data_IF_163790255945
#
_entry.id   IF_163790255945
#
_cell.length_a   1.000
_cell.length_b   1.000
_cell.length_c   1.000
_cell.angle_alpha   90.00
_cell.angle_beta   90.00
_cell.angle_gamma   90.00
#
_symmetry.space_group_name_H-M   'P 1'
#
loop_
_entity.id
_entity.type
_entity.pdbx_description
1 polymer ?
#
# COMPACT_ATOMS: atom_id res chain seq x y z
N UNK A 1 -39.51 -23.17 -30.94
CA UNK A 1 -39.22 -22.39 -30.65
C UNK A 1 -39.59 -21.06 -29.85
N UNK A 2 -38.48 -21.22 -29.10
CA UNK A 2 -38.69 -20.37 -27.42
C UNK A 2 -38.31 -18.83 -27.67
N UNK A 3 -39.47 -18.24 -27.87
CA UNK A 3 -39.10 -16.58 -28.11
C UNK A 3 -39.07 -16.02 -26.72
N UNK A 4 -39.75 -16.89 -25.64
CA UNK A 4 -39.53 -16.01 -24.51
C UNK A 4 -38.03 -16.13 -23.75
N UNK A 5 -36.97 -16.32 -23.93
CA UNK A 5 -35.79 -16.52 -23.27
C UNK A 5 -34.59 -15.76 -23.47
N UNK A 6 -35.17 -14.65 -24.62
CA UNK A 6 -34.49 -13.99 -24.91
C UNK A 6 -34.40 -12.62 -23.66
N UNK A 7 -35.12 -12.07 -23.25
CA UNK A 7 -35.17 -10.62 -21.91
C UNK A 7 -34.76 -11.25 -20.89
N UNK A 8 -35.13 -12.26 -20.84
CA UNK A 8 -34.65 -12.28 -19.02
C UNK A 8 -33.43 -13.17 -19.51
N UNK A 9 -32.77 -14.00 -20.14
CA UNK A 9 -31.34 -13.92 -20.25
C UNK A 9 -30.51 -12.56 -20.58
N UNK A 10 -30.97 -11.63 -21.01
CA UNK A 10 -30.04 -10.45 -21.16
C UNK A 10 -30.13 -9.55 -19.48
N UNK A 11 -31.33 -9.63 -19.04
CA UNK A 11 -31.39 -9.33 -17.40
C UNK A 11 -30.45 -9.67 -16.51
N UNK A 12 -30.32 -11.10 -16.67
CA UNK A 12 -29.44 -12.25 -16.00
C UNK A 12 -27.98 -11.90 -16.10
N UNK A 13 -27.70 -11.62 -17.46
CA UNK A 13 -26.40 -11.17 -18.14
C UNK A 13 -26.30 -10.10 -17.28
N UNK A 14 -26.74 -8.91 -17.69
CA UNK A 14 -26.89 -7.75 -17.10
C UNK A 14 -26.18 -7.79 -15.67
N UNK A 15 -27.73 -8.37 -14.50
CA UNK A 15 -27.37 -8.20 -13.38
C UNK A 15 -25.74 -8.92 -13.08
N UNK A 16 -25.17 -9.84 -13.14
CA UNK A 16 -23.85 -10.98 -13.49
C UNK A 16 -23.16 -9.72 -13.67
N UNK A 17 -23.09 -9.13 -14.57
CA UNK A 17 -22.52 -8.15 -14.90
C UNK A 17 -21.94 -6.69 -13.76
N UNK A 18 -23.05 -6.24 -13.44
CA UNK A 18 -23.50 -5.71 -12.03
C UNK A 18 -22.59 -6.02 -10.75
N UNK A 19 -23.17 -7.34 -10.23
CA UNK A 19 -22.67 -7.76 -9.10
C UNK A 19 -21.57 -8.65 -9.31
N UNK A 20 -20.68 -8.47 -10.11
CA UNK A 20 -18.71 -8.69 -10.44
C UNK A 20 -18.21 -7.59 -10.62
N UNK A 21 -18.63 -6.34 -11.00
CA UNK A 21 -18.30 -5.22 -11.01
C UNK A 21 -18.30 -4.95 -9.58
N UNK A 22 -19.35 -4.68 -8.82
CA UNK A 22 -19.39 -4.43 -7.28
C UNK A 22 -18.93 -4.83 -7.01
N UNK A 23 -18.24 -6.49 -6.24
CA UNK A 23 -17.64 -7.44 -5.71
C UNK A 23 -15.97 -7.06 -6.15
N UNK A 24 -15.68 -6.50 -7.45
CA UNK A 24 -14.56 -6.05 -7.79
C UNK A 24 -13.92 -4.97 -6.94
N UNK A 25 -14.84 -3.89 -6.82
CA UNK A 25 -14.59 -2.39 -6.80
C UNK A 25 -14.09 -2.62 -4.71
N UNK A 26 -14.84 -3.79 -4.46
CA UNK A 26 -14.79 -3.89 -2.92
C UNK A 26 -13.49 -4.37 -3.08
N UNK A 27 -12.79 -5.31 -3.71
CA UNK A 27 -11.04 -5.04 -3.62
C UNK A 27 -10.13 -3.85 -3.75
N UNK A 28 -10.81 -2.76 -4.11
CA UNK A 28 -9.51 -1.77 -4.26
C UNK A 28 -9.12 -1.30 -2.85
N UNK A 29 -10.16 -1.13 -2.08
CA UNK A 29 -9.50 -0.20 -1.03
C UNK A 29 -8.51 -1.13 -0.26
N UNK A 30 -8.14 -2.50 -0.20
CA UNK A 30 -6.97 -2.96 0.46
C UNK A 30 -5.89 -2.72 0.39
N UNK A 31 -5.24 -1.99 1.20
CA UNK A 31 -3.77 -1.62 0.93
C UNK A 31 -3.17 -3.00 0.56
N UNK A 32 -2.48 -2.73 -0.76
CA UNK A 32 -2.35 -3.80 -2.18
C UNK A 32 -0.63 -4.20 -0.98
N UNK A 33 -1.19 -5.66 -0.39
CA UNK A 33 0.27 -6.42 0.80
C UNK A 33 1.04 -6.64 -0.39
N UNK A 34 2.05 -6.11 -0.77
CA UNK A 34 3.44 -5.30 -1.20
C UNK A 34 3.90 -4.43 -1.76
N UNK A 35 3.83 -4.01 -0.46
CA UNK A 35 4.21 -2.17 -0.53
C UNK A 35 6.01 -2.26 0.09
N UNK A 36 6.79 -2.61 -1.13
CA UNK A 36 7.93 -2.56 -0.72
C UNK A 36 8.66 -1.80 -0.12
N UNK A 37 7.87 -0.07 -0.27
CA UNK A 37 8.28 0.66 0.59
C UNK A 37 7.04 1.51 1.33
N UNK A 38 7.10 1.88 2.38
CA UNK A 38 5.73 2.82 3.41
C UNK A 38 6.69 4.06 3.19
N UNK A 39 5.99 4.66 2.70
CA UNK A 39 6.42 6.34 2.73
C UNK A 39 5.99 7.05 3.96
N UNK A 40 5.79 6.39 5.02
CA UNK A 40 5.62 7.07 6.48
C UNK A 40 7.22 7.01 7.17
N UNK A 41 7.88 6.41 6.68
CA UNK A 41 9.22 6.11 7.83
C UNK A 41 10.54 6.23 6.76
N UNK A 42 11.46 6.80 7.10
CA UNK A 42 12.81 7.44 7.11
C UNK A 42 13.52 6.28 6.50
N UNK A 43 14.01 5.26 6.59
CA UNK A 43 14.54 3.81 7.22
C UNK A 43 13.80 2.37 6.85
N UNK A 44 14.38 1.67 5.66
CA UNK A 44 13.83 0.39 5.83
C UNK A 44 14.86 -0.54 5.78
N UNK A 45 14.33 -1.69 6.72
CA UNK A 45 15.27 -3.26 6.68
C UNK A 45 14.80 -3.81 5.37
N UNK A 46 15.66 -4.44 4.56
CA UNK A 46 15.69 -5.21 3.31
C UNK A 46 16.34 -6.62 3.83
N UNK A 47 15.41 -7.80 4.32
CA UNK A 47 15.20 -8.75 4.63
C UNK A 47 15.59 -10.21 3.44
N UNK A 48 16.43 -10.14 3.43
CA UNK A 48 16.73 -11.63 1.91
C UNK A 48 17.37 -13.08 2.54
N UNK A 49 16.89 -13.94 1.75
CA UNK A 49 18.24 -15.38 2.36
C UNK A 49 16.65 -16.60 1.89
N UNK A 50 17.22 -17.61 2.36
CA UNK A 50 16.22 -18.64 1.48
C UNK A 50 15.05 -18.86 2.47
N UNK A 51 15.46 -18.93 4.28
CA UNK A 51 14.99 -19.25 4.69
C UNK A 51 13.79 -18.28 5.51
N UNK A 52 14.18 -17.04 5.34
CA UNK A 52 13.65 -15.45 5.87
C UNK A 52 12.27 -14.85 4.54
N UNK A 53 13.30 -15.58 3.73
CA UNK A 53 12.70 -14.94 2.06
C UNK A 53 13.42 -13.32 1.54
N UNK A 54 12.28 -12.73 0.89
CA UNK A 54 12.62 -10.99 0.30
C UNK A 54 11.28 -10.69 0.72
N UNK A 55 11.93 -9.57 1.62
CA UNK A 55 10.95 -8.00 2.22
C UNK A 55 11.33 -6.96 2.74
N UNK A 56 10.50 -6.11 2.86
CA UNK A 56 11.11 -4.69 3.31
C UNK A 56 10.11 -4.33 4.53
N UNK A 57 10.98 -3.76 5.05
CA UNK A 57 10.36 -3.13 6.41
C UNK A 57 10.69 -1.64 6.64
N UNK A 58 9.91 -0.89 6.15
CA UNK A 58 9.70 0.31 6.43
C UNK A 58 9.15 1.24 7.57
N UNK A 59 9.53 0.68 8.84
CA UNK A 59 9.56 0.96 10.36
C UNK A 59 10.24 1.73 11.10
N UNK A 60 11.34 2.09 10.36
CA UNK A 60 12.45 2.58 11.36
C UNK A 60 12.82 4.12 11.08
N UNK A 61 12.72 4.72 11.92
CA UNK A 61 12.91 6.32 11.67
C UNK A 61 14.97 6.44 11.66
N UNK A 62 15.79 5.60 11.82
CA UNK A 62 17.45 5.79 12.44
C UNK A 62 17.94 4.44 11.51
N UNK A 63 19.09 4.88 10.99
CA UNK A 63 20.07 3.83 10.64
C UNK A 63 20.47 3.22 11.74
N UNK A 64 20.84 3.65 12.75
CA UNK A 64 21.01 2.96 14.27
C UNK A 64 20.09 2.02 14.59
N UNK A 65 19.13 2.16 14.30
CA UNK A 65 17.53 1.54 15.28
C UNK A 65 17.89 -0.24 14.31
N UNK A 66 18.09 0.37 12.74
CA UNK A 66 17.09 -0.38 12.26
C UNK A 66 18.40 -1.52 12.04
N UNK A 67 20.06 -1.12 12.03
CA UNK A 67 21.21 -1.83 12.22
C UNK A 67 21.15 -2.59 13.58
N UNK A 68 20.84 -2.31 14.76
CA UNK A 68 20.76 -3.03 15.43
C UNK A 68 19.52 -4.26 15.64
N UNK A 69 18.39 -4.02 14.74
CA UNK A 69 17.57 -5.40 14.10
C UNK A 69 18.28 -6.20 13.25
N UNK A 70 18.98 -5.68 11.98
CA UNK A 70 19.60 -6.73 11.24
C UNK A 70 21.00 -6.85 11.45
N UNK A 71 21.13 -6.67 13.02
CA UNK A 71 23.00 -7.44 13.62
C UNK A 71 22.04 -8.85 13.50
N UNK A 72 23.16 -9.82 12.98
CA UNK A 72 22.65 -11.47 13.30
C UNK A 72 22.14 -12.20 12.33
N UNK A 73 21.57 -11.35 11.21
CA UNK A 73 20.27 -11.48 10.17
C UNK A 73 20.83 -11.30 8.55
N UNK A 74 20.28 -12.38 7.76
CA UNK A 74 20.38 -12.17 6.59
C UNK A 74 19.53 -10.71 6.11
N UNK A 75 20.38 -9.34 6.28
CA UNK A 75 19.62 -8.15 6.28
C UNK A 75 20.22 -6.93 6.01
N UNK A 76 20.02 -6.18 5.77
CA UNK A 76 20.63 -4.75 4.94
C UNK A 76 19.48 -3.52 5.81
N UNK A 77 20.24 -2.39 5.89
CA UNK A 77 19.47 -0.92 5.80
C UNK A 77 19.68 0.11 5.06
N UNK A 78 18.57 0.47 4.30
CA UNK A 78 18.46 1.34 3.43
C UNK A 78 17.47 2.48 3.30
N UNK A 79 17.90 3.76 3.08
CA UNK A 79 17.48 5.23 3.50
C UNK A 79 16.43 4.50 1.84
N UNK A 80 14.74 5.05 2.71
CA UNK A 80 13.64 5.32 1.77
C UNK A 80 13.82 6.11 0.85
N UNK A 81 13.61 6.12 -0.39
CA UNK A 81 13.30 7.37 -1.35
C UNK A 81 11.88 7.93 -1.26
N UNK A 82 11.05 7.65 -1.04
CA UNK A 82 9.59 7.68 -0.96
C UNK A 82 8.82 8.42 0.56
N UNK A 83 10.06 8.24 1.67
CA UNK A 83 9.68 9.36 2.51
C UNK A 83 9.55 10.46 2.32
N UNK A 84 8.53 11.08 2.28
CA UNK A 84 7.39 12.07 2.84
C UNK A 84 7.24 12.80 3.95
N UNK A 85 8.09 13.25 4.75
CA UNK A 85 7.54 13.61 5.86
C UNK A 85 6.60 14.46 6.02
N UNK A 86 5.27 14.09 6.17
CA UNK A 86 3.94 14.63 6.54
C UNK A 86 4.70 15.75 7.29
N UNK A 87 4.45 17.34 6.56
CA UNK A 87 4.43 18.36 6.86
C UNK A 87 3.18 19.05 7.79
N UNK A 88 3.29 18.37 8.85
CA UNK A 88 1.90 18.68 9.65
C UNK A 88 1.62 20.34 9.89
N UNK A 89 1.28 20.66 8.95
CA UNK A 89 0.90 22.10 8.96
C UNK A 89 1.61 23.06 9.46
N UNK A 90 2.78 24.22 8.56
CA UNK A 90 3.32 24.97 8.91
C UNK A 90 2.14 26.42 9.44
N UNK A 91 2.30 26.77 10.14
CA UNK A 91 1.03 27.78 11.12
C UNK A 91 1.15 29.01 9.21
N UNK A 92 0.00 29.02 8.95
CA UNK A 92 0.23 30.65 8.11
C UNK A 92 0.45 31.55 8.74
N UNK A 93 1.26 32.48 8.39
CA UNK A 93 2.27 33.87 8.93
C UNK A 93 0.79 34.52 8.73
N UNK A 94 0.14 34.61 9.84
CA UNK A 94 -1.38 36.00 10.15
C UNK A 94 -0.20 36.96 9.69
N UNK A 95 0.08 37.70 8.49
CA UNK A 95 0.38 38.80 8.16
C UNK A 95 -0.44 39.62 8.73
N UNK A 96 0.02 40.82 9.84
CA UNK A 96 -0.23 41.71 10.59
C UNK A 96 -0.31 42.61 9.54
N UNK A 97 -1.36 43.29 9.65
CA UNK A 97 -1.46 44.94 8.66
C UNK A 97 -1.29 45.49 9.71
N UNK A 98 -0.68 46.28 9.54
CA UNK A 98 0.08 47.72 10.37
C UNK A 98 -0.46 48.79 9.62
#
# INVERSE_FOLDING_TARGET
>A
MRAYDFPWLEFRVVKLIFATLALAMAFVAAPAQAQWYDSSHPICLHVFGELEGERMDCVFTSLAQCEATASGRSAMCEVNPYFAPVSRFAPIPRRRRH
#
